data_IF_759009894977
#
_entry.id   IF_759009894977
#
_cell.length_a   1.000
_cell.length_b   1.000
_cell.length_c   1.000
_cell.angle_alpha   90.00
_cell.angle_beta   90.00
_cell.angle_gamma   90.00
#
_symmetry.space_group_name_H-M   'P 1'
#
loop_
_entity.id
_entity.type
_entity.pdbx_description
1 polymer ?
#
# COMPACT_ATOMS: atom_id res chain seq x y z
N UNK A 1 -32.93 41.31 20.45
CA UNK A 1 -31.97 41.20 19.67
C UNK A 1 -30.49 40.91 19.95
N UNK A 2 -30.14 39.83 20.23
CA UNK A 2 -29.94 38.58 19.31
C UNK A 2 -29.01 37.37 20.12
N UNK A 3 -29.44 36.27 20.33
CA UNK A 3 -28.45 35.36 20.87
C UNK A 3 -27.75 34.83 20.07
N UNK A 4 -26.42 35.12 19.87
CA UNK A 4 -25.66 34.17 18.92
C UNK A 4 -25.63 32.78 19.56
N UNK A 5 -25.88 31.76 19.69
CA UNK A 5 -25.93 30.61 20.17
C UNK A 5 -24.72 30.28 18.73
N UNK A 6 -23.55 30.10 18.93
CA UNK A 6 -21.83 29.38 18.60
C UNK A 6 -22.14 28.06 19.03
N UNK A 7 -22.88 27.40 17.98
CA UNK A 7 -22.73 25.76 18.22
C UNK A 7 -21.45 25.34 17.51
N UNK A 8 -20.77 25.01 19.01
CA UNK A 8 -19.49 24.75 18.37
C UNK A 8 -19.62 23.14 17.81
N UNK A 9 -19.51 23.27 16.49
CA UNK A 9 -18.93 21.99 15.66
C UNK A 9 -18.29 21.02 16.61
N UNK A 10 -18.45 19.70 16.86
CA UNK A 10 -17.50 18.48 17.41
C UNK A 10 -16.93 17.67 15.76
N UNK A 11 -15.34 18.73 15.94
CA UNK A 11 -14.49 18.11 14.94
C UNK A 11 -14.63 16.46 15.43
N UNK A 12 -15.29 15.50 14.31
CA UNK A 12 -15.26 14.05 14.91
C UNK A 12 -13.65 13.94 14.17
N UNK A 13 -12.61 13.99 14.91
CA UNK A 13 -11.29 13.24 14.28
C UNK A 13 -11.21 11.96 13.63
N UNK A 14 -10.34 11.71 13.02
CA UNK A 14 -10.48 10.49 11.92
C UNK A 14 -10.11 9.30 13.16
N UNK A 15 -10.44 8.07 13.28
CA UNK A 15 -10.42 7.05 13.78
C UNK A 15 -9.18 6.17 13.47
N UNK A 16 -8.72 5.93 14.85
CA UNK A 16 -7.14 5.13 14.48
C UNK A 16 -6.63 4.33 13.14
N UNK A 17 -8.16 3.61 12.92
CA UNK A 17 -8.20 2.77 11.82
C UNK A 17 -7.70 3.81 10.40
N UNK A 18 -8.28 4.42 10.19
CA UNK A 18 -8.01 6.31 9.38
C UNK A 18 -6.59 6.60 8.85
N UNK A 19 -6.64 6.93 10.18
CA UNK A 19 -4.85 7.49 10.64
C UNK A 19 -3.54 6.58 10.14
N UNK A 20 -4.10 5.27 10.59
CA UNK A 20 -3.04 4.44 10.39
C UNK A 20 -3.10 3.83 8.30
N UNK A 21 -4.37 3.82 8.16
CA UNK A 21 -4.64 3.42 6.78
C UNK A 21 -3.93 4.57 5.59
N UNK A 22 -4.63 5.96 6.22
CA UNK A 22 -3.59 7.04 5.68
C UNK A 22 -2.05 6.74 5.46
N UNK A 23 -1.36 6.99 6.58
CA UNK A 23 -0.04 6.62 6.92
C UNK A 23 0.49 5.96 6.43
N UNK A 24 -0.32 4.30 5.91
CA UNK A 24 0.62 3.22 5.10
C UNK A 24 0.70 3.95 3.49
N UNK A 25 -0.93 4.36 3.52
CA UNK A 25 -0.54 5.16 1.94
C UNK A 25 0.36 5.92 1.17
N UNK A 26 0.49 6.67 2.88
CA UNK A 26 1.91 7.60 2.08
C UNK A 26 3.06 7.12 2.13
N UNK A 27 3.16 6.15 3.09
CA UNK A 27 4.60 5.10 3.31
C UNK A 27 4.60 4.60 1.88
N UNK A 28 3.39 4.07 1.42
CA UNK A 28 4.36 3.18 0.19
C UNK A 28 4.01 3.93 -1.00
N UNK A 29 3.74 5.08 -1.64
CA UNK A 29 3.87 6.15 -2.24
C UNK A 29 4.88 6.15 -2.36
N UNK A 30 5.90 6.98 -1.01
CA UNK A 30 7.06 7.56 -0.89
C UNK A 30 7.98 6.36 -1.03
N UNK A 31 7.75 5.22 -0.93
CA UNK A 31 8.84 3.75 -1.22
C UNK A 31 8.24 3.93 -2.47
N UNK A 32 7.74 4.13 -3.68
CA UNK A 32 7.90 4.11 -4.52
C UNK A 32 8.75 5.08 -5.19
N UNK A 33 8.47 6.41 -5.05
CA UNK A 33 9.52 7.92 -5.65
C UNK A 33 11.20 7.61 -5.54
N UNK A 34 11.07 7.20 -4.41
CA UNK A 34 12.28 6.81 -3.55
C UNK A 34 13.11 5.71 -4.39
N UNK A 35 12.51 4.70 -4.38
CA UNK A 35 13.39 3.46 -4.62
C UNK A 35 14.51 3.33 -5.62
N UNK A 36 14.42 4.26 -6.73
CA UNK A 36 15.23 4.40 -7.62
C UNK A 36 16.66 4.86 -7.37
N UNK A 37 16.78 6.04 -6.49
CA UNK A 37 17.68 6.43 -6.20
C UNK A 37 18.21 6.09 -4.91
N UNK A 38 17.19 5.68 -3.69
CA UNK A 38 17.12 5.24 -2.45
C UNK A 38 16.58 3.64 -2.12
N UNK A 39 17.18 2.68 -2.78
CA UNK A 39 16.44 1.82 -2.99
C UNK A 39 16.16 0.61 -1.07
N UNK A 40 17.36 0.80 -0.18
CA UNK A 40 17.31 0.97 1.04
C UNK A 40 16.17 1.46 1.73
N UNK A 41 15.89 2.95 1.72
CA UNK A 41 15.14 3.41 2.26
C UNK A 41 13.77 3.36 1.88
N UNK A 42 13.74 2.96 0.55
CA UNK A 42 12.37 2.27 -0.05
C UNK A 42 12.06 0.98 0.16
N UNK A 43 12.46 0.44 0.74
CA UNK A 43 12.65 -0.75 2.11
C UNK A 43 11.91 -0.70 3.09
N UNK A 44 12.78 0.44 3.90
CA UNK A 44 12.64 0.44 5.22
C UNK A 44 10.89 1.17 5.01
N UNK A 45 10.93 2.03 4.02
CA UNK A 45 9.05 2.37 4.68
C UNK A 45 8.14 1.58 4.11
N UNK A 46 7.89 0.00 3.39
CA UNK A 46 7.24 -1.01 2.87
C UNK A 46 7.43 -1.32 4.33
N UNK A 47 8.41 -1.64 4.78
CA UNK A 47 8.56 -2.60 6.04
C UNK A 47 7.65 -1.91 7.39
N UNK A 48 7.65 -0.66 7.55
CA UNK A 48 7.67 0.21 8.03
C UNK A 48 5.63 0.48 8.16
N UNK A 49 5.58 0.31 6.91
CA UNK A 49 4.07 0.30 6.20
C UNK A 49 3.25 -1.14 6.85
N UNK A 50 4.05 -2.38 6.61
CA UNK A 50 3.65 -3.69 7.40
C UNK A 50 3.69 -3.90 8.66
N UNK A 51 4.47 -3.06 9.49
CA UNK A 51 4.71 -3.03 10.89
C UNK A 51 3.31 -2.47 11.56
N UNK A 52 2.79 -1.23 10.86
CA UNK A 52 1.83 -0.02 10.89
C UNK A 52 0.88 -1.09 11.27
N UNK A 53 0.14 -1.78 9.95
CA UNK A 53 -1.18 -2.72 10.06
C UNK A 53 -1.34 -3.65 10.97
N UNK A 54 0.37 -4.48 11.52
CA UNK A 54 0.26 -5.56 11.93
C UNK A 54 -0.02 -4.74 13.79
N UNK A 55 0.91 -3.74 14.14
CA UNK A 55 0.23 -3.43 15.48
C UNK A 55 -0.62 -2.90 15.61
N UNK A 56 -1.60 -2.33 15.17
CA UNK A 56 -2.62 -1.93 15.38
C UNK A 56 -3.50 -2.96 14.42
N UNK A 57 -3.55 -4.19 14.20
CA UNK A 57 -4.11 -5.54 13.57
C UNK A 57 -5.04 -5.14 12.27
N UNK A 58 -4.48 -4.17 12.01
CA UNK A 58 -5.65 -3.63 10.94
C UNK A 58 -5.20 -4.11 9.12
N UNK A 59 -5.89 -4.74 8.88
CA UNK A 59 -5.48 -5.49 7.07
C UNK A 59 -5.29 -4.67 6.49
N UNK A 60 -3.99 -4.70 5.68
CA UNK A 60 -3.60 -4.05 4.91
C UNK A 60 -4.40 -4.05 3.70
N UNK A 61 -5.16 -4.59 3.62
CA UNK A 61 -6.04 -5.07 1.88
C UNK A 61 -5.11 -5.07 0.88
N UNK A 62 -6.42 -5.73 0.18
CA UNK A 62 -5.15 -6.74 -1.38
C UNK A 62 -4.91 -5.49 -2.45
N UNK A 63 -5.17 -3.92 -2.81
CA UNK A 63 -4.31 -3.48 -3.53
C UNK A 63 -3.09 -2.81 -2.86
N UNK A 64 -2.93 -2.56 -1.88
CA UNK A 64 -1.75 -2.02 -1.26
C UNK A 64 -0.81 -3.08 -0.58
N UNK A 65 -1.16 -4.40 -0.52
CA UNK A 65 -0.09 -5.68 -0.63
C UNK A 65 0.22 -6.11 -2.11
N UNK A 66 -0.32 -5.75 -3.26
CA UNK A 66 -0.18 -5.58 -4.46
C UNK A 66 0.82 -4.50 -4.86
N UNK A 67 1.70 -3.68 -4.41
CA UNK A 67 2.32 -2.46 -4.70
C UNK A 67 4.01 -2.92 -4.17
N UNK A 68 3.88 -4.34 -3.23
CA UNK A 68 5.67 -4.48 -2.94
C UNK A 68 5.62 -6.15 -3.01
N UNK A 69 7.25 -6.02 -3.07
CA UNK A 69 7.47 -7.91 -2.77
C UNK A 69 7.12 -8.39 -1.30
N UNK A 70 6.60 -9.15 -1.69
CA UNK A 70 6.33 -9.76 0.23
C UNK A 70 7.49 -10.61 0.87
N UNK A 71 8.45 -10.94 -0.46
CA UNK A 71 9.52 -11.51 -0.05
C UNK A 71 10.90 -10.52 0.62
N UNK A 72 11.51 -9.50 -0.43
CA UNK A 72 12.19 -8.54 -0.39
C UNK A 72 11.69 -7.20 0.33
N UNK A 73 10.57 -7.54 0.49
CA UNK A 73 9.98 -5.57 0.58
C UNK A 73 10.24 -4.77 -0.53
N UNK A 74 10.69 -4.93 -1.57
CA UNK A 74 10.70 -3.63 -2.55
C UNK A 74 9.52 -3.51 -2.85
N UNK A 75 9.65 -2.27 -2.76
CA UNK A 75 7.94 -1.68 -3.48
C UNK A 75 8.63 -1.90 -5.21
N UNK A 76 6.95 -2.08 -5.52
CA UNK A 76 6.66 -2.74 -7.34
C UNK A 76 6.82 -1.10 -8.12
N UNK A 77 8.05 -1.07 -9.11
CA UNK A 77 7.45 0.25 -10.19
C UNK A 77 7.80 -0.78 -11.73
N UNK A 78 6.53 -0.52 -12.33
CA UNK A 78 6.39 -1.33 -13.88
C UNK A 78 8.18 -1.11 -14.58
N UNK A 79 8.42 -1.71 -15.35
CA UNK A 79 9.50 -1.15 -16.26
C UNK A 79 10.83 -1.00 -15.33
N UNK A 80 10.83 -1.17 -14.11
CA UNK A 80 12.24 -0.96 -13.25
C UNK A 80 12.55 -2.49 -12.49
N UNK A 81 11.80 -2.58 -11.71
CA UNK A 81 12.26 -3.94 -10.78
C UNK A 81 11.22 -4.92 -10.57
N UNK A 82 10.07 -4.77 -11.40
CA UNK A 82 8.80 -5.72 -11.17
C UNK A 82 8.28 -6.23 -12.96
N UNK A 83 8.85 -7.40 -13.70
CA UNK A 83 8.02 -7.36 -14.80
C UNK A 83 6.55 -8.29 -14.50
N UNK A 84 5.67 -6.80 -15.32
CA UNK A 84 4.39 -8.38 -14.87
C UNK A 84 4.05 -8.63 -16.29
N UNK A 85 3.41 -9.57 -16.50
CA UNK A 85 2.62 -10.38 -17.36
C UNK A 85 0.68 -11.05 -17.54
N UNK A 86 0.45 -10.55 -18.33
CA UNK A 86 -0.75 -11.35 -18.10
C UNK A 86 -0.89 -12.68 -19.05
N UNK A 87 -1.84 -13.74 -18.01
CA UNK A 87 -2.18 -14.97 -18.21
C UNK A 87 -3.40 -14.91 -18.30
N UNK A 88 -3.90 -14.45 -19.90
CA UNK A 88 -5.09 -14.61 -20.13
C UNK A 88 -5.85 -15.96 -20.04
N UNK A 89 -5.52 -17.29 -19.93
CA UNK A 89 -5.65 -18.08 -20.23
C UNK A 89 -6.39 -18.85 -18.46
N UNK A 90 -5.71 -18.07 -17.46
CA UNK A 90 -5.75 -18.58 -16.00
C UNK A 90 -6.65 -16.69 -15.03
N UNK A 91 -6.85 -15.82 -16.25
CA UNK A 91 -7.48 -14.31 -15.70
C UNK A 91 -6.27 -14.00 -14.92
N UNK A 92 -5.25 -13.73 -15.05
CA UNK A 92 -4.23 -13.52 -13.99
C UNK A 92 -3.16 -12.48 -14.16
N UNK A 93 -2.92 -11.40 -13.12
CA UNK A 93 -1.70 -10.61 -13.78
C UNK A 93 -0.38 -11.17 -13.07
N UNK A 94 0.64 -12.18 -13.83
CA UNK A 94 2.10 -12.44 -12.80
C UNK A 94 3.21 -11.30 -12.74
N UNK A 95 3.52 -10.96 -11.50
CA UNK A 95 4.47 -10.12 -11.44
C UNK A 95 5.81 -10.55 -10.60
N UNK A 96 6.78 -10.72 -11.68
CA UNK A 96 7.90 -11.12 -11.45
C UNK A 96 9.42 -10.12 -10.66
N UNK A 97 9.24 -10.10 -9.72
CA UNK A 97 10.45 -9.35 -8.98
C UNK A 97 11.54 -9.48 -9.48
N UNK A 98 12.15 -8.41 -9.14
CA UNK A 98 13.54 -8.34 -9.55
C UNK A 98 14.68 -9.48 -8.56
N UNK A 99 13.97 -9.51 -7.22
CA UNK A 99 14.43 -10.92 -6.60
C UNK A 99 14.01 -12.40 -6.93
N UNK A 100 14.01 -12.36 -7.53
CA UNK A 100 13.33 -13.75 -8.41
C UNK A 100 11.82 -14.38 -7.96
N UNK A 101 10.84 -13.49 -7.03
CA UNK A 101 9.71 -13.75 -6.15
C UNK A 101 8.86 -13.58 -7.62
N UNK A 102 8.27 -14.26 -7.64
CA UNK A 102 6.64 -14.93 -8.53
C UNK A 102 5.35 -14.67 -7.82
N UNK A 103 4.61 -13.79 -8.43
CA UNK A 103 3.31 -13.77 -7.65
C UNK A 103 2.32 -13.54 -9.14
N UNK A 104 0.96 -13.95 -8.41
CA UNK A 104 0.18 -13.91 -9.37
C UNK A 104 -1.16 -13.34 -8.61
N UNK A 105 -1.97 -12.34 -9.41
CA UNK A 105 -3.00 -11.87 -8.88
C UNK A 105 -3.91 -11.93 -9.96
N UNK A 106 -5.11 -12.71 -9.52
CA UNK A 106 -6.33 -12.39 -10.58
C UNK A 106 -7.17 -11.22 -10.69
N UNK A 107 -7.52 -10.95 -12.17
CA UNK A 107 -8.21 -9.09 -12.32
C UNK A 107 -9.79 -9.84 -12.36
N UNK A 108 -9.99 -10.88 -12.24
CA UNK A 108 -11.93 -11.06 -11.91
C UNK A 108 -11.88 -10.90 -10.62
N UNK A 109 -13.23 -10.08 -10.46
CA UNK A 109 -13.77 -10.11 -9.09
C UNK A 109 -14.37 -11.51 -9.12
N UNK A 110 -14.03 -12.29 -7.73
CA UNK A 110 -14.42 -13.32 -7.18
C UNK A 110 -15.96 -12.72 -7.09
N UNK A 111 -16.96 -13.15 -7.47
CA UNK A 111 -18.00 -13.12 -7.08
C UNK A 111 -18.51 -13.63 -6.03
#
# INVERSE_FOLDING_TARGET
>A
MEKMHMERKKAGGKSMRQKVEERVEILLAKACEVVKERPSDAIKYVKTARKLCMRHRIPMGRARKRKFCKKCSTPFVPGYNVKVRSDAKNKRMLYICKCGEVRSFSYMKRG
#
